data_IF_983890648836
#
_entry.id   IF_983890648836
#
_cell.length_a   1.000
_cell.length_b   1.000
_cell.length_c   1.000
_cell.angle_alpha   90.00
_cell.angle_beta   90.00
_cell.angle_gamma   90.00
#
_symmetry.space_group_name_H-M   'P 1'
#
loop_
_entity.id
_entity.type
_entity.pdbx_description
1 polymer ?
#
# COMPACT_ATOMS: atom_id res chain seq x y z
N UNK A 1 -1.67 1.20 -2.58
CA UNK A 1 -0.75 2.37 -2.06
C UNK A 1 -2.25 2.16 -0.72
N UNK A 2 -1.72 2.38 -0.10
CA UNK A 2 -2.20 2.52 1.44
C UNK A 2 -2.38 3.88 2.39
N UNK A 3 -3.55 4.76 2.16
CA UNK A 3 -3.39 5.98 2.54
C UNK A 3 -4.78 6.28 2.98
N UNK A 4 -5.62 6.87 4.11
CA UNK A 4 -6.43 7.23 4.66
C UNK A 4 -6.85 8.53 4.23
N UNK A 5 -5.54 9.06 3.48
CA UNK A 5 -6.11 10.95 2.48
C UNK A 5 -7.12 10.61 1.33
N UNK A 6 -7.62 10.71 0.94
CA UNK A 6 -8.53 10.40 -0.48
C UNK A 6 -8.12 11.11 -1.58
N UNK A 7 -7.38 12.37 -1.24
CA UNK A 7 -6.65 13.55 -1.74
C UNK A 7 -5.18 13.00 -2.37
N UNK A 8 -4.25 12.39 -1.23
CA UNK A 8 -3.30 12.16 -1.59
C UNK A 8 -3.74 10.69 -2.57
N UNK A 9 -4.16 10.09 -2.24
CA UNK A 9 -4.90 8.55 -2.90
C UNK A 9 -5.14 9.21 -4.57
N UNK A 10 -6.03 10.21 -4.94
CA UNK A 10 -6.45 10.85 -5.85
C UNK A 10 -5.21 10.47 -6.95
N UNK A 11 -4.14 11.94 -5.88
CA UNK A 11 -3.05 12.40 -6.62
C UNK A 11 -2.17 11.48 -7.41
N UNK A 12 -1.79 10.30 -6.34
CA UNK A 12 -0.56 9.40 -6.60
C UNK A 12 -0.92 8.38 -7.69
N UNK A 13 -2.54 8.21 -7.63
CA UNK A 13 -3.25 7.75 -8.49
C UNK A 13 -2.88 8.11 -9.90
N UNK A 14 -3.09 9.17 -10.28
CA UNK A 14 -3.42 10.30 -11.35
C UNK A 14 -1.67 9.84 -12.08
N UNK A 15 -1.10 10.43 -11.03
CA UNK A 15 0.42 10.22 -11.27
C UNK A 15 1.10 8.63 -11.74
N UNK A 16 0.87 7.73 -11.11
CA UNK A 16 1.35 6.94 -11.15
C UNK A 16 0.37 5.77 -12.32
N UNK A 17 -0.22 5.95 -12.82
CA UNK A 17 -1.40 5.71 -14.38
C UNK A 17 -0.61 6.54 -15.16
N UNK A 18 -0.48 7.24 -14.80
CA UNK A 18 0.30 8.28 -16.55
C UNK A 18 1.18 7.30 -16.65
N UNK A 19 2.53 7.08 -16.15
CA UNK A 19 3.36 6.01 -15.53
C UNK A 19 3.13 4.06 -16.61
N UNK A 20 2.22 4.21 -17.05
CA UNK A 20 1.68 2.82 -17.38
C UNK A 20 1.26 1.74 -16.60
N UNK A 21 1.42 2.04 -14.78
CA UNK A 21 1.40 1.38 -14.12
C UNK A 21 -0.15 0.99 -13.72
N UNK A 22 -0.35 -0.01 -12.79
CA UNK A 22 -1.91 0.00 -11.91
C UNK A 22 -1.84 0.49 -11.08
N UNK A 23 -2.57 1.04 -10.21
CA UNK A 23 -2.66 1.30 -8.65
C UNK A 23 -3.49 0.86 -8.47
N UNK A 24 -3.47 0.05 -6.91
CA UNK A 24 -4.42 -0.59 -6.09
C UNK A 24 -5.04 0.78 -4.92
N UNK A 25 -5.68 1.06 -4.66
CA UNK A 25 -6.28 2.12 -3.29
C UNK A 25 -6.52 1.28 -2.22
N UNK A 26 -5.96 1.26 -0.96
CA UNK A 26 -6.40 0.83 -0.02
C UNK A 26 -6.32 1.95 1.04
N UNK A 27 -7.23 1.72 2.21
CA UNK A 27 -7.38 3.03 3.72
C UNK A 27 -7.07 2.47 4.76
N UNK A 28 -6.99 0.95 4.73
CA UNK A 28 -6.46 0.23 6.10
C UNK A 28 -5.77 -0.53 6.16
N UNK A 29 -4.72 -1.07 7.31
CA UNK A 29 -4.34 -1.66 7.42
C UNK A 29 -4.12 -3.13 7.40
N UNK A 30 -5.75 -3.46 7.55
CA UNK A 30 -6.22 -4.87 7.49
C UNK A 30 -6.56 -4.87 6.28
N UNK A 31 -7.06 -4.43 5.05
CA UNK A 31 -6.94 -4.41 3.75
C UNK A 31 -5.62 -4.73 2.58
N UNK A 32 -4.74 -3.75 3.57
CA UNK A 32 -3.14 -3.74 2.64
C UNK A 32 -2.91 -5.51 3.18
N UNK A 33 -2.65 -5.98 4.39
CA UNK A 33 -2.53 -7.38 4.85
C UNK A 33 -3.44 -8.29 3.71
N UNK A 34 -4.70 -7.90 4.12
CA UNK A 34 -5.51 -9.00 3.20
C UNK A 34 -4.73 -9.28 1.65
N UNK A 35 -4.67 -7.55 0.89
CA UNK A 35 -4.17 -7.75 -0.45
C UNK A 35 -2.81 -8.24 -0.36
N UNK A 36 -2.28 -7.88 -0.08
CA UNK A 36 -0.39 -8.83 -0.49
C UNK A 36 -0.30 -10.29 -0.10
N UNK A 37 -1.27 -10.72 0.62
CA UNK A 37 -1.52 -12.26 0.40
C UNK A 37 -1.91 -12.62 -1.13
N UNK A 38 -2.78 -11.77 -1.55
CA UNK A 38 -3.51 -12.29 -2.87
C UNK A 38 -3.34 -11.79 -4.39
N UNK A 39 -2.15 -11.02 -3.52
CA UNK A 39 -1.55 -10.21 -5.32
C UNK A 39 -0.20 -9.84 -4.94
N UNK A 40 0.60 -10.32 -5.34
CA UNK A 40 1.98 -9.77 -5.75
C UNK A 40 1.61 -8.74 -5.87
N UNK A 41 2.81 -7.47 -5.36
CA UNK A 41 3.09 -6.28 -5.73
C UNK A 41 4.42 -5.94 -5.90
N UNK A 42 4.78 -5.25 -6.96
CA UNK A 42 6.30 -4.96 -7.34
C UNK A 42 6.69 -3.87 -6.24
N UNK A 43 5.80 -2.99 -6.14
CA UNK A 43 5.78 -1.56 -4.89
C UNK A 43 4.88 -1.71 -4.29
N UNK A 44 4.93 -1.12 -2.67
CA UNK A 44 3.61 -0.57 -1.99
C UNK A 44 3.98 0.58 -1.23
N UNK A 45 3.33 1.77 -1.70
CA UNK A 45 3.00 3.00 -0.67
C UNK A 45 2.87 2.92 0.24
N UNK A 46 2.81 3.10 1.43
CA UNK A 46 2.48 2.93 2.44
C UNK A 46 2.32 4.40 3.70
N UNK A 47 1.36 4.70 4.13
CA UNK A 47 1.28 5.07 5.23
C UNK A 47 1.31 4.99 6.55
N UNK A 48 2.40 6.01 7.59
CA UNK A 48 2.49 5.29 8.87
C UNK A 48 0.90 5.78 9.60
N UNK A 49 0.11 6.73 9.03
CA UNK A 49 -1.14 7.41 10.05
C UNK A 49 -2.10 6.80 9.80
N UNK A 50 -2.23 5.40 9.85
CA UNK A 50 -3.51 4.54 9.46
C UNK A 50 -4.33 4.85 10.27
N UNK A 51 -5.90 4.66 9.95
CA UNK A 51 -6.85 5.09 11.46
C UNK A 51 -7.19 3.52 12.17
N UNK A 52 -6.93 2.63 11.63
CA UNK A 52 -6.61 1.34 11.86
C UNK A 52 -5.29 0.48 12.86
N UNK A 53 -4.74 1.25 12.97
CA UNK A 53 -3.33 0.58 13.49
C UNK A 53 -1.88 1.17 12.54
N UNK A 54 -0.52 1.07 13.10
CA UNK A 54 0.77 1.05 12.11
C UNK A 54 1.07 0.69 11.01
N UNK A 55 1.24 2.01 10.19
CA UNK A 55 1.89 1.21 9.00
C UNK A 55 2.95 0.79 9.21
N UNK A 56 3.93 1.06 9.92
CA UNK A 56 5.31 0.19 10.10
C UNK A 56 5.23 -1.58 10.41
N UNK A 57 3.86 -1.70 11.32
CA UNK A 57 3.55 -2.81 11.61
C UNK A 57 3.11 -3.41 10.51
N UNK A 58 2.28 -3.56 9.80
CA UNK A 58 2.28 -3.86 7.81
C UNK A 58 3.53 -3.84 7.31
N UNK A 59 4.36 -2.66 7.07
CA UNK A 59 5.76 -2.85 6.39
C UNK A 59 5.92 -3.93 6.73
N UNK A 60 6.71 -4.43 8.26
CA UNK A 60 7.24 -5.83 8.54
C UNK A 60 6.76 -6.98 8.72
N UNK A 61 5.24 -6.86 8.59
CA UNK A 61 4.65 -7.87 8.03
C UNK A 61 4.66 -8.11 6.39
N UNK A 62 4.37 -7.47 5.63
CA UNK A 62 4.56 -7.64 4.15
C UNK A 62 6.14 -7.88 4.12
N UNK A 63 7.08 -7.72 4.59
CA UNK A 63 8.59 -7.96 4.28
C UNK A 63 8.85 -9.10 4.90
N UNK A 64 8.09 -9.96 5.85
CA UNK A 64 8.00 -11.32 6.13
C UNK A 64 7.59 -11.94 5.63
N UNK A 65 6.29 -11.74 4.59
CA UNK A 65 5.84 -12.53 3.75
C UNK A 65 6.51 -12.58 2.68
N UNK A 66 7.10 -11.31 1.84
CA UNK A 66 7.38 -10.98 0.66
C UNK A 66 8.60 -10.41 1.22
N UNK A 67 9.88 -11.09 1.37
CA UNK A 67 11.62 -10.58 1.58
C UNK A 67 11.86 -9.37 0.21
N UNK A 68 11.52 -9.75 -0.97
CA UNK A 68 11.88 -9.54 -2.38
C UNK A 68 11.13 -7.49 -2.60
N UNK A 69 10.36 -7.44 -1.52
CA UNK A 69 9.44 -6.14 -1.99
C UNK A 69 10.26 -4.63 -1.32
N UNK A 70 10.82 -4.28 -2.41
CA UNK A 70 11.48 -3.02 -1.54
C UNK A 70 10.78 -1.60 -1.00
N UNK A 71 10.56 -1.18 0.07
CA UNK A 71 9.81 -0.08 0.49
C UNK A 71 9.67 1.35 -0.31
#
# INVERSE_FOLDING_TARGET
>A
MVDNDPDILAALHDLIEHECFRVTGISTCRDALAQVKTVDFPAVFLDIGLPDGDGLAVLKTIQAIAPTLSP
#
